data_IF_796645751890
#
_entry.id   IF_796645751890
#
_cell.length_a   1.000
_cell.length_b   1.000
_cell.length_c   1.000
_cell.angle_alpha   90.00
_cell.angle_beta   90.00
_cell.angle_gamma   90.00
#
_symmetry.space_group_name_H-M   'P 1'
#
loop_
_entity.id
_entity.type
_entity.pdbx_description
1 polymer ?
#
# COMPACT_ATOMS: atom_id res chain seq x y z
N UNK A 1 2.05 19.85 10.04
CA UNK A 1 2.81 18.64 9.56
C UNK A 1 2.05 18.33 8.33
N UNK A 2 2.08 18.29 6.93
CA UNK A 2 1.41 18.25 6.01
C UNK A 2 0.57 16.76 6.10
N UNK A 3 -0.69 17.20 5.84
CA UNK A 3 -1.65 16.23 5.51
C UNK A 3 -1.15 15.08 4.29
N UNK A 4 -0.36 13.53 4.70
CA UNK A 4 -0.53 12.91 3.31
C UNK A 4 -1.90 12.48 3.39
N UNK A 5 -1.88 11.97 1.79
CA UNK A 5 -2.65 11.01 1.19
C UNK A 5 -2.71 9.80 0.88
N UNK A 6 -2.96 8.29 0.80
CA UNK A 6 -2.98 7.49 -0.13
C UNK A 6 -3.88 7.58 -0.79
N UNK A 7 -4.00 7.02 -1.96
CA UNK A 7 -4.46 6.82 -3.18
C UNK A 7 -4.32 5.56 -3.97
N UNK A 8 -4.96 4.33 -4.06
CA UNK A 8 -5.18 3.22 -4.51
C UNK A 8 -6.47 3.26 -5.77
N UNK A 9 -5.18 2.52 -7.08
CA UNK A 9 -6.24 2.24 -8.03
C UNK A 9 -6.44 1.09 -8.51
N UNK A 10 -7.60 0.35 -8.55
CA UNK A 10 -7.20 -1.11 -8.97
C UNK A 10 -8.05 -1.26 -10.28
N UNK A 11 -7.38 -1.52 -11.25
CA UNK A 11 -8.08 -1.36 -12.98
C UNK A 11 -8.75 -2.61 -13.82
N UNK A 12 -9.52 -2.09 -14.04
CA UNK A 12 -9.94 -3.57 -14.87
C UNK A 12 -9.67 -2.98 -16.96
N UNK A 13 -9.33 -3.86 -17.59
CA UNK A 13 -8.45 -3.94 -18.87
C UNK A 13 -8.44 -2.77 -19.40
N UNK A 14 -6.89 -2.38 -20.33
CA UNK A 14 -6.91 -1.74 -21.53
C UNK A 14 -6.37 -0.04 -21.56
N UNK A 15 -6.08 0.41 -20.58
CA UNK A 15 -5.62 1.59 -20.72
C UNK A 15 -4.31 1.95 -19.84
N UNK A 16 -3.71 3.52 -20.07
CA UNK A 16 -2.40 3.20 -18.88
C UNK A 16 -3.29 3.44 -17.41
N UNK A 17 -1.96 3.81 -16.61
CA UNK A 17 -2.42 3.11 -15.17
C UNK A 17 -3.11 4.59 -14.45
N UNK A 18 -3.95 4.81 -15.23
CA UNK A 18 -4.55 6.04 -14.64
C UNK A 18 -6.19 6.44 -14.41
N UNK A 19 -7.52 5.69 -15.00
CA UNK A 19 -8.32 6.10 -15.03
C UNK A 19 -9.57 4.86 -14.71
N UNK A 20 -9.42 4.62 -13.31
CA UNK A 20 -10.16 4.00 -12.49
C UNK A 20 -10.54 4.46 -11.10
N UNK A 21 -11.82 4.11 -10.66
CA UNK A 21 -11.98 5.51 -9.15
C UNK A 21 -10.97 5.04 -8.46
N UNK A 22 -10.40 6.59 -8.10
CA UNK A 22 -9.23 6.18 -6.63
C UNK A 22 -10.29 5.77 -5.40
N UNK A 23 -9.71 4.86 -5.05
CA UNK A 23 -10.31 5.24 -3.48
C UNK A 23 -9.09 6.19 -2.48
N UNK A 24 -9.42 6.92 -1.47
CA UNK A 24 -8.46 7.87 -1.25
C UNK A 24 -8.57 8.19 0.19
N UNK A 25 -7.40 7.58 1.04
CA UNK A 25 -7.56 7.67 2.40
C UNK A 25 -6.16 8.78 3.05
N UNK A 26 -6.98 9.86 3.07
CA UNK A 26 -6.45 11.17 3.96
C UNK A 26 -5.83 10.91 5.70
N UNK A 27 -4.83 10.82 5.33
CA UNK A 27 -3.80 10.48 7.13
C UNK A 27 -4.09 11.82 7.93
N UNK A 28 -4.54 11.71 9.10
CA UNK A 28 -4.50 12.29 10.14
C UNK A 28 -3.02 12.92 10.63
N UNK A 29 -3.32 14.32 11.48
CA UNK A 29 -1.72 15.14 12.01
C UNK A 29 -1.20 13.67 12.24
N UNK A 30 0.59 13.11 11.95
CA UNK A 30 1.14 12.17 12.44
C UNK A 30 1.07 10.78 12.80
N UNK A 31 -0.22 10.77 11.46
CA UNK A 31 -0.71 9.26 11.18
C UNK A 31 0.41 9.00 10.13
N UNK A 32 0.56 7.11 9.93
CA UNK A 32 1.12 7.28 8.89
C UNK A 32 1.11 5.76 8.69
N UNK A 33 1.83 5.43 7.66
CA UNK A 33 1.50 3.89 7.26
C UNK A 33 2.39 2.49 7.85
N UNK A 34 1.05 1.53 8.50
CA UNK A 34 2.02 0.90 9.54
C UNK A 34 2.55 -0.75 8.71
N UNK A 35 1.29 -0.86 8.38
CA UNK A 35 1.14 -2.40 7.21
C UNK A 35 0.62 -2.51 6.14
N UNK A 36 0.82 -3.89 5.16
CA UNK A 36 0.58 -4.20 4.00
C UNK A 36 -0.26 -5.53 3.92
N UNK A 37 -0.90 -5.73 3.53
CA UNK A 37 -1.58 -7.04 3.08
C UNK A 37 -2.05 -7.33 1.41
N UNK A 38 -1.37 -8.13 0.76
CA UNK A 38 -1.70 -8.32 -0.45
C UNK A 38 -1.72 -9.68 -0.66
N UNK A 39 -2.95 -9.83 -1.55
CA UNK A 39 -3.03 -11.51 -1.87
C UNK A 39 -3.04 -11.52 -3.25
N UNK A 40 -2.50 -12.70 -3.75
CA UNK A 40 -2.56 -12.75 -5.07
C UNK A 40 -3.19 -14.33 -5.46
N UNK A 41 -3.16 -14.40 -7.48
CA UNK A 41 -3.54 -15.32 -7.73
C UNK A 41 -3.43 -15.97 -8.98
N UNK A 42 -3.46 -16.62 -9.27
CA UNK A 42 -3.05 -17.09 -11.17
C UNK A 42 -4.51 -16.80 -11.63
N UNK A 43 -4.15 -16.28 -12.41
CA UNK A 43 -5.34 -16.15 -14.10
C UNK A 43 -4.79 -15.91 -15.23
N UNK A 44 -5.32 -16.75 -16.04
CA UNK A 44 -4.56 -16.82 -17.16
C UNK A 44 -3.33 -17.21 -16.94
N UNK A 45 -2.74 -18.37 -16.83
CA UNK A 45 -1.29 -19.04 -16.26
C UNK A 45 -0.18 -17.60 -15.77
N UNK A 46 -1.05 -16.60 -15.39
CA UNK A 46 -0.34 -15.77 -14.68
C UNK A 46 -0.31 -15.07 -12.96
N UNK A 47 0.54 -15.13 -12.02
CA UNK A 47 0.05 -14.51 -10.65
C UNK A 47 0.33 -12.96 -10.79
N UNK A 48 -0.98 -12.42 -10.02
CA UNK A 48 -0.66 -11.47 -10.01
C UNK A 48 -1.57 -10.89 -8.56
N UNK A 49 -1.54 -9.31 -8.25
CA UNK A 49 -2.16 -9.20 -7.11
C UNK A 49 -3.20 -8.52 -7.37
N UNK A 50 -4.42 -9.48 -6.79
CA UNK A 50 -5.50 -9.14 -6.73
C UNK A 50 -6.39 -8.31 -5.94
N UNK A 51 -6.04 -8.00 -4.87
CA UNK A 51 -6.26 -7.58 -3.58
C UNK A 51 -5.33 -7.16 -3.14
N UNK A 52 -4.80 -5.76 -2.37
CA UNK A 52 -4.38 -4.88 -1.73
C UNK A 52 -5.07 -4.12 -0.15
N UNK A 53 -4.18 -4.03 0.92
CA UNK A 53 -4.29 -3.38 2.01
C UNK A 53 -3.93 -2.54 2.38
N UNK A 54 -3.56 -1.34 2.68
CA UNK A 54 -3.10 -0.71 4.20
C UNK A 54 -3.43 -0.54 5.42
N UNK A 55 -2.51 -0.68 6.71
CA UNK A 55 -3.53 -0.42 7.43
C UNK A 55 -2.31 1.00 8.43
N UNK A 56 -3.10 1.85 8.58
CA UNK A 56 -2.41 3.05 9.31
C UNK A 56 -2.07 2.56 11.20
N UNK A 57 -1.52 3.55 11.62
CA UNK A 57 -0.86 4.13 13.03
C UNK A 57 -2.31 3.95 13.94
N UNK A 58 -3.30 4.99 13.41
CA UNK A 58 -4.70 4.95 14.04
C UNK A 58 -5.86 3.78 13.53
N UNK A 59 -5.37 3.11 12.94
CA UNK A 59 -5.57 1.65 12.34
C UNK A 59 -6.82 1.71 11.59
N UNK A 60 -7.01 3.25 10.78
CA UNK A 60 -7.50 3.11 9.73
C UNK A 60 -7.14 2.36 8.58
N UNK A 61 -8.15 1.58 7.68
CA UNK A 61 -7.66 1.03 6.65
C UNK A 61 -8.03 1.54 4.79
N UNK A 62 -7.05 1.17 4.40
CA UNK A 62 -7.70 1.51 2.82
C UNK A 62 -7.53 0.42 1.84
N UNK A 63 -8.75 -0.22 0.91
CA UNK A 63 -8.01 -1.53 0.24
C UNK A 63 -8.66 -1.34 -0.90
N UNK A 64 -8.30 -2.41 -2.08
CA UNK A 64 -8.81 -2.60 -3.53
C UNK A 64 -8.43 -3.90 -3.94
N UNK A 65 -9.65 -4.21 -4.88
CA UNK A 65 -9.61 -5.33 -5.14
C UNK A 65 -10.31 -6.51 -4.45
N UNK A 66 -9.84 -7.65 -4.59
CA UNK A 66 -10.82 -9.05 -4.47
C UNK A 66 -9.77 -9.39 -3.45
N UNK A 67 -10.42 -10.34 -1.96
CA UNK A 67 -9.28 -11.52 -1.63
C UNK A 67 -9.49 -12.57 -2.05
N UNK A 68 -7.98 -13.12 -2.33
CA UNK A 68 -7.57 -14.66 -2.47
C UNK A 68 -7.14 -15.29 -1.11
N UNK A 69 -7.35 -16.32 -1.45
CA UNK A 69 -6.90 -17.56 -0.52
C UNK A 69 -5.34 -17.22 -0.02
N UNK A 70 -4.50 -16.55 -1.39
CA UNK A 70 -2.87 -16.32 -1.12
C UNK A 70 -2.48 -14.84 -0.66
N UNK A 71 -1.89 -15.11 0.77
CA UNK A 71 -2.08 -13.89 1.38
C UNK A 71 -0.60 -13.62 1.61
N UNK A 72 0.31 -12.41 2.07
CA UNK A 72 1.47 -11.88 2.56
C UNK A 72 0.89 -10.57 2.88
N UNK A 73 1.50 -10.54 4.42
CA UNK A 73 1.16 -9.39 5.07
C UNK A 73 2.16 -8.98 5.37
N UNK A 74 2.77 -7.88 5.84
CA UNK A 74 4.26 -7.36 6.06
C UNK A 74 3.85 -5.85 7.01
N UNK A 75 4.70 -5.53 8.06
CA UNK A 75 4.35 -4.70 9.17
C UNK A 75 5.24 -3.69 9.61
N UNK A 76 5.36 -2.57 9.36
CA UNK A 76 6.73 -1.51 9.93
C UNK A 76 6.80 -2.28 11.47
N UNK A 77 8.39 -2.06 11.90
CA UNK A 77 8.40 -2.73 12.95
C UNK A 77 8.67 -1.53 13.71
N UNK A 78 9.29 -0.85 15.23
CA UNK A 78 8.57 -0.45 16.01
C UNK A 78 10.46 0.72 15.33
N UNK A 79 9.66 1.93 15.31
CA UNK A 79 10.71 2.53 14.79
C UNK A 79 10.94 2.94 13.03
N UNK A 80 10.04 2.35 12.68
CA UNK A 80 9.92 2.21 11.04
C UNK A 80 8.47 3.09 10.65
N UNK A 81 8.00 3.33 9.73
CA UNK A 81 7.20 3.53 8.40
C UNK A 81 7.54 2.88 7.24
N UNK A 82 6.03 2.86 6.58
CA UNK A 82 6.03 2.62 5.25
C UNK A 82 6.26 3.96 4.64
N UNK A 83 7.78 4.39 3.84
CA UNK A 83 7.42 5.76 2.99
C UNK A 83 7.61 5.59 1.54
N UNK A 84 7.57 4.42 0.80
CA UNK A 84 7.40 4.41 -0.61
C UNK A 84 7.33 3.01 -0.94
N UNK A 85 6.73 2.80 -2.40
CA UNK A 85 6.32 1.63 -2.96
C UNK A 85 6.92 1.02 -3.84
N UNK A 86 7.55 -0.20 -4.36
CA UNK A 86 8.19 -0.43 -5.47
C UNK A 86 7.35 -1.49 -6.41
N UNK A 87 7.19 -1.64 -7.49
CA UNK A 87 6.14 -2.58 -8.06
C UNK A 87 6.28 -2.74 -9.19
N UNK A 88 5.62 -3.88 -9.97
CA UNK A 88 5.44 -3.67 -11.77
C UNK A 88 3.93 -3.75 -11.71
N UNK A 89 3.51 -3.02 -12.93
CA UNK A 89 2.11 -3.32 -13.21
C UNK A 89 1.92 -3.05 -14.71
N UNK A 90 0.96 -3.74 -15.02
CA UNK A 90 0.51 -3.88 -17.03
C UNK A 90 -0.94 -3.73 -16.75
N UNK A 91 -1.65 -4.92 -16.72
CA UNK A 91 -3.19 -4.37 -17.22
C UNK A 91 -4.13 -4.39 -15.46
N UNK A 92 -3.40 -5.04 -14.75
CA UNK A 92 -3.37 -4.90 -13.34
C UNK A 92 -2.21 -4.68 -12.32
N UNK A 93 -2.17 -4.97 -11.11
CA UNK A 93 -1.42 -5.02 -10.30
C UNK A 93 -0.35 -6.53 -9.94
N UNK A 94 0.67 -6.47 -10.86
CA UNK A 94 1.66 -7.36 -10.83
C UNK A 94 2.43 -7.92 -9.38
N UNK A 95 3.05 -7.10 -8.99
CA UNK A 95 3.78 -7.12 -7.89
C UNK A 95 4.02 -5.61 -7.20
N UNK A 96 3.99 -5.93 -5.76
CA UNK A 96 4.32 -4.67 -4.80
C UNK A 96 5.30 -5.01 -3.74
N UNK A 97 6.01 -4.40 -3.52
CA UNK A 97 7.21 -4.30 -2.05
C UNK A 97 6.93 -2.95 -1.53
N UNK A 98 7.31 -2.76 -0.19
CA UNK A 98 7.44 -1.52 0.54
C UNK A 98 9.17 -0.83 1.14
N UNK A 99 8.72 0.04 0.98
CA UNK A 99 10.37 1.03 1.50
C UNK A 99 10.02 1.43 2.77
N UNK A 100 10.62 0.75 3.78
CA UNK A 100 10.66 1.39 5.31
C UNK A 100 11.46 2.27 5.74
N UNK A 101 11.04 3.33 6.14
CA UNK A 101 12.15 4.31 6.51
C UNK A 101 12.09 4.42 7.97
N UNK A 102 13.16 4.39 8.73
CA UNK A 102 13.24 4.48 9.92
C UNK A 102 13.22 6.06 10.71
N UNK A 103 12.22 6.22 11.32
CA UNK A 103 12.13 7.66 12.15
C UNK A 103 13.95 7.82 12.99
N UNK A 104 14.16 8.89 12.39
CA UNK A 104 15.70 9.48 12.78
C UNK A 104 15.25 10.21 14.11
N UNK A 105 15.23 9.92 15.25
CA UNK A 105 15.48 10.46 16.55
C UNK A 105 16.39 11.88 16.40
N UNK A 106 16.69 12.28 15.89
CA UNK A 106 17.16 13.77 16.05
C UNK A 106 16.22 14.56 17.39
N UNK A 107 17.08 14.00 18.41
CA UNK A 107 16.93 15.00 19.47
C UNK A 107 17.88 16.14 19.50
N UNK A 108 17.43 17.24 18.88
CA UNK A 108 17.87 18.22 19.25
C UNK A 108 18.13 18.53 20.78
N UNK A 109 19.56 17.75 21.44
CA UNK A 109 19.71 18.20 22.92
C UNK A 109 20.24 19.56 22.82
N UNK A 110 19.87 20.49 23.16
CA UNK A 110 20.38 21.64 23.73
C UNK A 110 21.64 21.57 25.23
#
# INVERSE_FOLDING_TARGET
MPSASISLIHRARNLPCTTVAANTLTLGAGEFITGIEAHWGEKDDHTRDKYIQFTTSSGKTISGGNPTKDIGKDSAPPGYQLGGFVGTCGKELDSVGVVLLRWRKHAMKW
#
